data_IF_171121923645
#
_entry.id   IF_171121923645
#
_cell.length_a   1.000
_cell.length_b   1.000
_cell.length_c   1.000
_cell.angle_alpha   90.00
_cell.angle_beta   90.00
_cell.angle_gamma   90.00
#
_symmetry.space_group_name_H-M   'P 1'
#
loop_
_entity.id
_entity.type
_entity.pdbx_description
1 polymer ?
#
# COMPACT_ATOMS: atom_id res chain seq x y z
N UNK A 1 -3.81 16.20 -2.92
CA UNK A 1 -4.25 14.79 -1.78
C UNK A 1 -6.10 14.44 -2.57
N UNK A 2 -6.82 15.78 -2.24
CA UNK A 2 -8.29 15.37 -2.51
C UNK A 2 -8.38 15.23 -3.64
N UNK A 3 -7.69 15.55 -4.99
CA UNK A 3 -7.96 15.60 -6.46
C UNK A 3 -6.74 13.95 -6.91
N UNK A 4 -6.08 13.89 -5.93
CA UNK A 4 -5.14 12.38 -6.22
C UNK A 4 -6.38 11.52 -5.48
N UNK A 5 -7.28 11.37 -4.83
CA UNK A 5 -8.31 10.58 -4.18
C UNK A 5 -9.58 10.32 -5.17
N UNK A 6 -9.92 11.33 -5.83
CA UNK A 6 -11.05 11.29 -6.52
C UNK A 6 -10.66 11.02 -8.15
N UNK A 7 -8.82 11.05 -8.33
CA UNK A 7 -8.94 10.39 -9.57
C UNK A 7 -8.11 9.08 -9.42
N UNK A 8 -8.29 8.77 -8.49
CA UNK A 8 -7.26 7.02 -8.65
C UNK A 8 -8.61 6.22 -8.70
N UNK A 9 -9.69 6.61 -8.16
CA UNK A 9 -11.12 6.00 -8.25
C UNK A 9 -11.04 4.90 -7.10
N UNK A 10 -12.29 3.89 -7.22
CA UNK A 10 -12.66 3.08 -6.07
C UNK A 10 -11.41 1.81 -5.49
N UNK A 11 -10.85 1.89 -6.42
CA UNK A 11 -9.69 0.78 -5.52
C UNK A 11 -8.58 1.79 -4.46
N UNK A 12 -8.79 2.81 -4.53
CA UNK A 12 -7.62 3.46 -3.34
C UNK A 12 -8.71 3.50 -2.46
N UNK A 13 -9.91 3.44 -1.95
CA UNK A 13 -10.58 2.99 -0.59
C UNK A 13 -10.26 1.71 0.03
N UNK A 14 -10.33 0.37 -0.73
CA UNK A 14 -9.79 -0.44 0.10
C UNK A 14 -8.20 -0.74 0.15
N UNK A 15 -7.34 -0.18 -0.31
CA UNK A 15 -5.56 -0.09 -0.39
C UNK A 15 -5.61 1.25 0.79
N UNK A 16 -6.73 2.00 1.16
CA UNK A 16 -6.28 3.23 2.25
C UNK A 16 -6.72 2.63 3.44
N UNK A 17 -7.82 1.73 3.71
CA UNK A 17 -8.12 0.80 4.78
C UNK A 17 -7.15 -0.14 5.06
N UNK A 18 -6.71 -0.88 3.86
CA UNK A 18 -5.94 -1.85 4.23
C UNK A 18 -4.48 -1.18 4.53
N UNK A 19 -3.90 -0.16 4.20
CA UNK A 19 -2.43 0.32 4.62
C UNK A 19 -3.10 1.52 5.93
N UNK A 20 -4.20 1.94 6.06
CA UNK A 20 -4.48 2.40 7.48
C UNK A 20 -4.13 1.30 8.65
N UNK A 21 -4.86 0.13 8.55
CA UNK A 21 -4.88 -0.92 9.50
C UNK A 21 -3.60 -1.55 9.31
N UNK A 22 -2.51 -1.79 8.39
CA UNK A 22 -1.49 -1.98 8.48
C UNK A 22 -0.21 -1.11 9.37
N UNK A 23 -0.44 0.09 9.03
CA UNK A 23 0.01 1.21 9.92
C UNK A 23 -0.75 1.39 11.13
N UNK A 24 -1.55 0.75 11.83
CA UNK A 24 -2.10 0.92 13.46
C UNK A 24 -1.19 -0.50 13.93
N UNK A 25 -1.46 -1.25 13.02
CA UNK A 25 -0.84 -2.96 13.55
C UNK A 25 0.96 -2.85 13.64
N UNK A 26 1.58 -1.48 12.77
CA UNK A 26 2.76 -1.45 12.38
C UNK A 26 3.00 -0.63 14.01
N UNK A 27 2.34 0.51 14.47
CA UNK A 27 2.77 1.21 15.74
C UNK A 27 2.37 0.24 16.83
N UNK A 28 1.40 -0.53 16.75
CA UNK A 28 0.51 -1.27 17.79
C UNK A 28 2.16 -2.30 18.09
N UNK A 29 2.67 -3.14 16.96
CA UNK A 29 4.07 -3.85 17.10
C UNK A 29 5.18 -3.27 17.77
N UNK A 30 4.96 -1.83 17.20
CA UNK A 30 6.15 -0.78 17.53
C UNK A 30 6.07 -0.28 19.51
N UNK A 31 5.28 -0.63 19.59
CA UNK A 31 5.18 0.14 21.50
C UNK A 31 5.31 -1.53 21.96
N UNK A 32 4.50 -2.80 21.42
CA UNK A 32 4.47 -4.12 22.51
C UNK A 32 5.25 -4.84 21.37
N UNK A 33 6.30 -5.23 20.97
CA UNK A 33 7.22 -5.76 20.26
C UNK A 33 6.94 -7.24 20.37
N UNK A 34 6.10 -8.01 19.73
CA UNK A 34 5.81 -9.92 20.14
C UNK A 34 5.86 -10.28 18.94
N UNK A 35 6.32 -11.85 18.78
CA UNK A 35 6.39 -12.56 17.38
C UNK A 35 4.95 -12.62 16.86
N UNK A 36 4.22 -12.65 17.68
CA UNK A 36 2.79 -12.99 17.28
C UNK A 36 2.10 -11.79 16.12
N UNK A 37 2.64 -10.49 16.16
CA UNK A 37 2.33 -9.77 15.52
C UNK A 37 3.23 -9.76 14.11
N UNK A 38 4.13 -10.54 13.61
CA UNK A 38 4.49 -10.69 12.43
C UNK A 38 3.50 -11.07 11.76
N UNK A 39 3.26 -12.33 11.26
CA UNK A 39 2.40 -13.06 10.61
C UNK A 39 0.70 -11.62 9.85
N UNK A 40 1.09 -11.16 10.99
CA UNK A 40 -0.18 -10.02 10.72
C UNK A 40 0.07 -8.52 9.98
N UNK A 41 1.95 -8.34 10.31
CA UNK A 41 2.00 -7.19 9.68
C UNK A 41 2.26 -7.51 8.39
N UNK A 42 2.51 -9.10 8.09
CA UNK A 42 3.13 -9.81 6.55
C UNK A 42 1.94 -9.40 6.05
N UNK A 43 1.19 -10.03 6.25
CA UNK A 43 -0.22 -10.14 5.39
C UNK A 43 -1.33 -9.33 5.15
N UNK A 44 -1.05 -8.20 5.78
CA UNK A 44 -1.45 -6.83 5.83
C UNK A 44 -0.70 -5.89 4.91
N UNK A 45 0.32 -6.39 5.36
CA UNK A 45 1.28 -5.20 3.79
C UNK A 45 1.23 -5.88 2.48
N UNK A 46 1.06 -7.19 2.23
CA UNK A 46 0.61 -8.33 1.29
C UNK A 46 -0.65 -7.42 0.83
N UNK A 47 -1.64 -7.85 1.48
CA UNK A 47 -2.71 -6.92 1.31
C UNK A 47 -2.91 -5.38 0.66
N UNK A 48 -2.08 -5.03 1.49
CA UNK A 48 -2.12 -3.64 1.13
C UNK A 48 -1.37 -3.26 -0.73
N UNK A 49 -0.57 -4.01 -1.16
CA UNK A 49 -0.12 -3.68 -2.29
C UNK A 49 -0.56 -4.56 -3.39
N UNK A 50 -1.20 -5.52 -2.62
CA UNK A 50 -2.45 -6.20 -4.23
C UNK A 50 -3.44 -5.67 -4.04
N UNK A 51 -4.12 -4.81 -2.63
CA UNK A 51 -5.17 -3.72 -3.06
C UNK A 51 -5.11 -2.94 -4.24
N UNK A 52 -3.63 -1.97 -4.15
CA UNK A 52 -3.14 -0.72 -4.72
C UNK A 52 -3.37 -1.68 -6.35
N UNK A 53 -2.42 -2.71 -6.55
CA UNK A 53 -2.22 -3.63 -7.84
C UNK A 53 -3.62 -3.60 -8.37
N UNK A 54 -4.38 -3.98 -7.58
CA UNK A 54 -5.91 -4.22 -7.89
C UNK A 54 -6.44 -2.88 -8.88
N UNK A 55 -6.19 -1.87 -7.70
CA UNK A 55 -7.25 -0.73 -8.69
C UNK A 55 -6.02 -0.27 -9.72
N UNK A 56 -4.80 -0.22 -9.99
CA UNK A 56 -4.24 -0.12 -11.11
C UNK A 56 -5.08 -0.67 -12.47
N UNK A 57 -4.83 -2.08 -12.31
CA UNK A 57 -5.61 -2.97 -12.87
C UNK A 57 -6.96 -2.70 -13.30
N UNK A 58 -7.62 -2.14 -12.39
CA UNK A 58 -8.80 -2.22 -13.04
C UNK A 58 -8.49 -0.76 -13.57
N UNK A 59 -7.84 -0.01 -13.27
CA UNK A 59 -8.13 1.58 -13.79
C UNK A 59 -7.87 1.52 -15.64
N UNK A 60 -6.31 0.76 -15.61
CA UNK A 60 -6.12 0.36 -17.00
C UNK A 60 -7.51 -0.19 -17.39
N UNK A 61 -8.06 -1.40 -17.15
CA UNK A 61 -8.84 -2.00 -17.90
C UNK A 61 -10.08 -1.09 -18.44
N UNK A 62 -10.37 0.19 -17.35
CA UNK A 62 -11.29 1.12 -17.58
C UNK A 62 -10.61 2.21 -19.24
N UNK A 63 -9.60 2.42 -18.71
CA UNK A 63 -8.79 3.04 -20.05
C UNK A 63 -9.31 2.48 -20.92
N UNK A 64 -8.59 1.06 -20.70
CA UNK A 64 -8.60 0.19 -22.77
C UNK A 64 -9.86 0.18 -22.88
N UNK A 65 -10.92 0.02 -22.08
CA UNK A 65 -12.34 0.11 -22.16
C UNK A 65 -13.07 1.26 -23.07
N UNK A 66 -12.55 2.22 -22.42
CA UNK A 66 -12.90 3.78 -22.96
C UNK A 66 -12.33 3.74 -24.55
N UNK A 67 -10.91 3.26 -24.48
CA UNK A 67 -9.94 3.54 -25.96
C UNK A 67 -10.63 2.85 -27.15
N UNK A 68 -11.40 1.56 -26.82
CA UNK A 68 -12.19 0.71 -27.86
C UNK A 68 -13.26 1.37 -28.54
N UNK A 69 -13.75 2.43 -27.48
CA UNK A 69 -15.65 2.71 -27.86
C UNK A 69 -16.22 4.05 -27.29
N UNK A 70 -16.44 4.74 -26.50
CA UNK A 70 -17.19 5.68 -26.51
C UNK A 70 -16.02 6.94 -26.84
N UNK A 71 -14.87 6.65 -26.44
CA UNK A 71 -13.76 7.84 -26.47
C UNK A 71 -12.57 7.44 -27.55
N UNK A 72 -12.93 6.84 -28.14
CA UNK A 72 -12.07 6.69 -29.85
C UNK A 72 -11.91 7.50 -30.50
N UNK A 73 -12.56 8.61 -30.81
CA UNK A 73 -12.31 9.48 -31.64
C UNK A 73 -11.45 10.96 -30.63
N UNK A 74 -11.80 10.72 -29.51
CA UNK A 74 -10.57 11.87 -28.71
C UNK A 74 -8.54 11.64 -29.00
N UNK A 75 -7.94 12.88 -28.79
CA UNK A 75 -6.43 12.56 -28.85
C UNK A 75 -5.72 11.33 -28.05
N UNK A 76 -5.28 10.08 -28.64
CA UNK A 76 -5.31 9.03 -28.02
C UNK A 76 -4.22 8.83 -26.69
N UNK A 77 -3.40 10.00 -27.13
CA UNK A 77 -1.85 10.27 -26.17
C UNK A 77 -2.60 11.16 -24.88
N UNK A 78 -3.28 11.79 -24.99
CA UNK A 78 -4.17 12.47 -23.39
C UNK A 78 -5.12 12.04 -23.06
N UNK A 79 -5.92 10.77 -23.69
CA UNK A 79 -6.69 9.99 -22.94
C UNK A 79 -5.61 9.07 -21.96
N UNK A 80 -4.22 8.53 -22.97
CA UNK A 80 -3.55 7.38 -22.38
C UNK A 80 -2.90 7.89 -20.92
N UNK A 81 -2.57 9.15 -21.37
CA UNK A 81 -1.48 9.77 -20.12
C UNK A 81 -2.49 10.14 -18.87
N UNK A 82 -3.50 10.40 -19.17
CA UNK A 82 -4.51 11.16 -18.18
C UNK A 82 -4.75 9.80 -17.23
N UNK A 83 -5.42 8.61 -17.71
CA UNK A 83 -5.77 7.15 -17.87
C UNK A 83 -4.48 6.74 -16.49
N UNK A 84 -3.63 6.69 -17.13
CA UNK A 84 -2.29 5.81 -16.67
C UNK A 84 -2.18 6.85 -15.34
N UNK A 85 -1.93 7.83 -15.80
CA UNK A 85 -1.59 8.70 -14.55
C UNK A 85 -2.58 8.73 -13.12
N UNK A 86 -3.79 8.59 -13.66
CA UNK A 86 -4.95 7.84 -12.89
C UNK A 86 -4.69 6.71 -12.36
N UNK A 87 -4.62 6.00 -12.75
CA UNK A 87 -4.45 4.29 -12.47
C UNK A 87 -3.26 4.12 -11.36
N UNK A 88 -2.00 4.98 -11.87
CA UNK A 88 -0.77 4.61 -11.13
C UNK A 88 -0.85 5.67 -9.68
N UNK A 89 -1.87 6.22 -9.20
CA UNK A 89 -2.07 6.71 -7.84
C UNK A 89 -2.25 5.61 -6.59
N UNK A 90 -2.90 4.18 -6.90
CA UNK A 90 -3.54 2.76 -6.17
C UNK A 90 -2.20 2.35 -6.05
N UNK A 91 -1.47 2.50 -6.84
CA UNK A 91 -0.15 1.54 -6.80
C UNK A 91 0.97 2.94 -5.94
N UNK A 92 0.60 3.95 -5.88
CA UNK A 92 1.84 4.76 -5.28
C UNK A 92 1.03 4.79 -3.75
N UNK A 93 0.04 5.14 -3.51
CA UNK A 93 -0.38 5.01 -2.08
C UNK A 93 -0.70 4.14 -1.44
N UNK A 94 -0.87 2.57 -1.91
CA UNK A 94 -0.10 1.48 -1.24
C UNK A 94 1.37 1.45 -1.12
N UNK A 95 1.94 1.77 -1.88
CA UNK A 95 3.53 1.98 -1.96
C UNK A 95 3.61 2.85 -0.43
N UNK A 96 3.48 3.91 -0.92
CA UNK A 96 3.29 4.81 0.43
C UNK A 96 3.25 4.25 1.75
N UNK A 97 1.98 3.74 1.86
CA UNK A 97 1.42 3.39 3.59
C UNK A 97 2.34 2.28 3.77
N UNK A 98 2.95 0.98 2.69
CA UNK A 98 3.56 -0.15 3.03
C UNK A 98 5.47 0.29 3.65
N UNK A 99 5.82 1.05 2.92
CA UNK A 99 6.39 1.72 3.08
C UNK A 99 6.58 2.59 4.78
N UNK A 100 5.82 3.63 5.10
CA UNK A 100 5.50 3.89 6.19
C UNK A 100 5.61 3.01 7.56
N UNK A 101 4.40 1.93 7.18
CA UNK A 101 4.15 0.94 7.95
C UNK A 101 5.45 -0.20 8.22
N UNK A 102 6.64 -0.70 7.60
CA UNK A 102 7.62 -1.33 7.41
C UNK A 102 8.58 -0.24 8.31
N UNK A 103 8.76 1.20 8.38
CA UNK A 103 9.61 2.00 8.68
C UNK A 103 8.97 1.89 10.50
N UNK A 104 8.03 1.84 10.47
CA UNK A 104 7.47 1.76 12.36
C UNK A 104 8.00 0.59 12.61
N UNK A 105 7.43 -0.09 11.87
CA UNK A 105 7.62 -2.34 12.22
C UNK A 105 9.28 -1.91 12.26
N UNK A 106 10.41 -1.69 11.77
CA UNK A 106 11.84 -1.91 12.27
C UNK A 106 11.77 -1.47 13.31
N UNK A 107 11.21 -0.66 13.95
CA UNK A 107 11.28 -0.03 15.42
C UNK A 107 11.29 -1.15 16.42
N UNK A 108 9.94 -1.55 16.28
CA UNK A 108 9.80 -2.69 16.95
C UNK A 108 10.89 -4.01 17.13
N UNK A 109 11.37 -4.35 15.34
CA UNK A 109 12.02 -5.25 15.42
C UNK A 109 13.42 -5.15 15.95
N UNK A 110 13.72 -3.77 15.91
CA UNK A 110 14.77 -3.64 16.40
C UNK A 110 14.94 -3.85 17.77
N UNK A 111 13.82 -3.30 18.74
CA UNK A 111 13.23 -3.38 20.18
C UNK A 111 13.45 -5.02 20.82
N UNK A 112 13.57 -5.29 19.71
CA UNK A 112 13.28 -7.00 19.93
C UNK A 112 14.47 -7.86 20.20
N UNK A 113 15.86 -7.26 18.53
CA UNK A 113 16.96 -7.28 18.47
C UNK A 113 18.04 -6.91 19.76
N UNK A 114 17.61 -6.02 20.18
CA UNK A 114 18.47 -4.88 21.67
C UNK A 114 17.70 -6.14 23.03
N UNK A 115 16.66 -6.52 23.22
CA UNK A 115 15.95 -7.06 23.93
C UNK A 115 17.16 -8.44 24.69
N UNK A 116 17.05 -8.80 25.54
CA UNK A 116 17.52 -9.29 27.11
C UNK A 116 19.03 -10.43 26.77
N UNK A 117 19.36 -10.69 25.21
CA UNK A 117 20.58 -11.38 24.70
C UNK A 117 21.64 -11.08 25.23
N UNK A 118 22.01 -9.96 25.13
CA UNK A 118 22.65 -9.02 26.00
C UNK A 118 23.44 -9.55 27.68
N UNK A 119 22.49 -10.45 28.14
CA UNK A 119 22.67 -10.95 29.24
C UNK A 119 23.03 -12.59 29.49
N UNK A 120 23.37 -13.25 28.66
CA UNK A 120 23.71 -14.37 29.06
C UNK A 120 25.03 -14.51 29.38
N UNK A 121 25.97 -14.89 29.87
CA UNK A 121 27.06 -15.20 30.41
C UNK A 121 27.32 -16.80 29.22
N UNK A 122 28.20 -16.59 28.22
CA UNK A 122 28.64 -17.85 27.75
C UNK A 122 28.98 -18.76 29.03
N UNK A 123 28.86 -19.17 29.24
CA UNK A 123 29.12 -21.09 30.13
C UNK A 123 29.48 -22.13 29.03
#
# INVERSE_FOLDING_TARGET
>A
MNEAFVAGGWGMYPTLLAGLGLLGASLRYARRPETRYVPLLVTLGLFTLLAGALGFFSGVIVLLGAYTGPLADQSPRVLFLIGLYEALHNVALALLLTTLSALVASVGALRLAVGPRFLAPRA
#
